data_IF_454090642680
#
_entry.id   IF_454090642680
#
_cell.length_a   1.000
_cell.length_b   1.000
_cell.length_c   1.000
_cell.angle_alpha   90.00
_cell.angle_beta   90.00
_cell.angle_gamma   90.00
#
_symmetry.space_group_name_H-M   'P 1'
#
loop_
_entity.id
_entity.type
_entity.pdbx_description
1 polymer ?
#
# COMPACT_ATOMS: atom_id res chain seq x y z
N UNK A 1 -12.93 -8.09 -35.19
CA UNK A 1 -11.55 -7.76 -35.04
C UNK A 1 -10.50 -9.09 -35.49
N UNK A 2 -11.12 -10.20 -36.64
CA UNK A 2 -10.65 -10.77 -37.05
C UNK A 2 -9.38 -10.05 -37.63
N UNK A 3 -7.97 -10.88 -37.68
CA UNK A 3 -6.63 -10.52 -38.25
C UNK A 3 -6.17 -9.27 -37.04
N UNK A 4 -6.75 -8.87 -35.87
CA UNK A 4 -5.31 -7.65 -35.81
C UNK A 4 -4.21 -8.54 -34.75
N UNK A 5 -2.94 -7.79 -34.72
CA UNK A 5 -1.72 -8.42 -34.08
C UNK A 5 -2.21 -8.22 -32.43
N UNK A 6 -1.79 -8.97 -31.85
CA UNK A 6 -1.01 -8.81 -30.35
C UNK A 6 0.53 -8.71 -30.08
N UNK A 7 1.21 -8.76 -28.86
CA UNK A 7 2.44 -9.22 -28.60
C UNK A 7 2.12 -9.81 -26.96
N UNK A 8 2.71 -10.76 -26.81
CA UNK A 8 2.63 -11.17 -25.15
C UNK A 8 3.50 -10.24 -24.58
N UNK A 9 3.00 -10.12 -23.35
CA UNK A 9 3.37 -9.27 -21.80
C UNK A 9 4.52 -10.42 -21.40
N UNK A 10 3.84 -11.66 -20.52
CA UNK A 10 4.28 -12.29 -20.23
C UNK A 10 4.09 -13.89 -20.82
N UNK A 11 4.78 -14.69 -20.04
CA UNK A 11 4.47 -16.35 -20.65
C UNK A 11 3.42 -17.12 -20.68
N UNK A 12 3.14 -17.86 -20.68
CA UNK A 12 1.68 -18.51 -20.84
C UNK A 12 2.45 -19.84 -21.14
N UNK A 13 1.82 -21.08 -20.35
CA UNK A 13 2.17 -22.29 -20.69
C UNK A 13 1.52 -23.15 -21.54
N UNK A 14 0.02 -22.67 -21.53
CA UNK A 14 -1.29 -23.15 -21.60
C UNK A 14 -1.31 -24.95 -21.20
N UNK A 15 -0.72 -25.74 -20.51
CA UNK A 15 -0.78 -26.63 -20.31
C UNK A 15 -1.68 -27.24 -19.62
N UNK A 16 -2.17 -26.46 -18.76
CA UNK A 16 -3.81 -26.96 -18.34
C UNK A 16 -4.69 -26.99 -18.80
N UNK A 17 -4.74 -26.35 -20.06
CA UNK A 17 -5.53 -26.28 -21.08
C UNK A 17 -5.78 -27.08 -22.35
N UNK A 18 -6.46 -27.83 -22.41
CA UNK A 18 -6.25 -28.87 -23.92
C UNK A 18 -6.35 -27.90 -25.03
N UNK A 19 -6.65 -26.94 -25.09
CA UNK A 19 -7.00 -25.82 -26.24
C UNK A 19 -6.33 -24.42 -25.72
N UNK A 20 -5.26 -24.69 -24.74
CA UNK A 20 -4.26 -23.13 -24.38
C UNK A 20 -3.33 -23.03 -25.86
N UNK A 21 -2.91 -21.67 -26.19
CA UNK A 21 -1.51 -21.60 -26.75
C UNK A 21 -0.03 -20.89 -25.88
N UNK A 22 0.21 -22.10 -26.01
CA UNK A 22 1.55 -21.60 -25.58
C UNK A 22 2.44 -20.31 -25.82
N UNK A 23 3.22 -19.58 -25.79
CA UNK A 23 4.07 -18.51 -25.86
C UNK A 23 4.76 -17.97 -24.56
N UNK A 24 5.74 -17.56 -24.90
CA UNK A 24 6.76 -16.65 -24.18
C UNK A 24 6.38 -15.42 -24.19
N UNK A 25 6.94 -14.38 -23.27
CA UNK A 25 6.67 -13.10 -23.52
C UNK A 25 7.79 -12.59 -24.76
N UNK A 26 6.54 -11.14 -25.57
CA UNK A 26 7.64 -10.61 -26.26
C UNK A 26 7.17 -11.32 -27.79
N UNK A 27 6.23 -12.53 -27.89
CA UNK A 27 5.63 -13.12 -29.34
C UNK A 27 4.48 -12.09 -29.67
N UNK A 28 4.47 -12.12 -31.24
CA UNK A 28 3.42 -11.96 -31.94
C UNK A 28 2.33 -13.29 -32.13
N UNK A 29 1.09 -12.75 -31.59
CA UNK A 29 0.02 -13.63 -32.16
C UNK A 29 -1.26 -12.74 -32.80
N UNK A 30 -1.84 -13.08 -34.08
CA UNK A 30 -2.90 -13.08 -34.65
C UNK A 30 -4.14 -13.43 -34.16
N UNK A 31 -4.89 -12.35 -33.50
CA UNK A 31 -6.27 -12.52 -33.17
C UNK A 31 -7.03 -13.19 -34.67
N UNK A 32 -7.73 -14.43 -33.69
CA UNK A 32 -8.66 -14.95 -34.40
C UNK A 32 -10.58 -14.95 -34.01
N UNK A 33 -10.58 -14.66 -32.70
CA UNK A 33 -11.69 -14.52 -31.97
C UNK A 33 -11.39 -14.00 -30.58
N UNK A 34 -12.37 -13.28 -30.35
CA UNK A 34 -12.17 -11.69 -29.23
C UNK A 34 -13.69 -11.48 -28.79
N UNK A 35 -14.03 -13.12 -27.84
CA UNK A 35 -15.25 -12.62 -27.30
C UNK A 35 -15.14 -12.00 -26.14
N UNK A 36 -16.73 -11.42 -25.47
CA UNK A 36 -16.13 -10.41 -24.18
C UNK A 36 -15.76 -11.09 -23.02
N UNK A 37 -15.53 -12.10 -22.74
CA UNK A 37 -15.41 -13.08 -21.30
C UNK A 37 -13.67 -13.22 -21.17
N UNK A 38 -12.94 -11.85 -21.77
CA UNK A 38 -11.67 -11.79 -21.23
C UNK A 38 -10.69 -12.93 -21.83
N UNK A 39 -11.15 -13.94 -22.49
CA UNK A 39 -9.96 -14.73 -23.29
C UNK A 39 -10.58 -14.76 -24.37
N UNK A 40 -8.99 -14.66 -25.20
CA UNK A 40 -9.27 -14.54 -27.01
C UNK A 40 -8.48 -15.64 -28.05
N UNK A 41 -8.56 -15.90 -28.82
CA UNK A 41 -8.54 -17.22 -29.66
C UNK A 41 -7.36 -16.34 -30.47
N UNK A 42 -6.03 -17.02 -30.32
CA UNK A 42 -5.42 -16.65 -31.77
C UNK A 42 -4.07 -17.52 -32.53
N UNK A 43 -3.44 -17.45 -33.44
CA UNK A 43 -2.26 -17.61 -34.19
C UNK A 43 -1.26 -17.33 -34.18
N UNK A 44 -0.39 -18.27 -33.59
CA UNK A 44 1.05 -18.14 -33.76
C UNK A 44 1.49 -17.78 -35.25
N UNK A 45 2.81 -17.28 -35.50
CA UNK A 45 3.75 -17.46 -36.91
C UNK A 45 3.73 -18.62 -37.52
N UNK A 46 3.79 -19.67 -35.91
CA UNK A 46 4.43 -21.04 -36.40
C UNK A 46 3.11 -21.78 -36.35
N UNK A 47 2.05 -21.25 -36.80
CA UNK A 47 0.43 -22.13 -37.26
C UNK A 47 -0.18 -22.65 -35.87
N UNK A 48 0.25 -22.41 -34.71
CA UNK A 48 -0.35 -23.15 -33.76
C UNK A 48 -1.40 -22.03 -33.17
N UNK A 49 -2.79 -23.08 -32.64
CA UNK A 49 -4.15 -22.05 -32.73
C UNK A 49 -4.26 -22.24 -31.17
N UNK A 50 -4.77 -21.73 -30.41
CA UNK A 50 -5.31 -22.06 -29.18
C UNK A 50 -5.81 -20.28 -28.02
N UNK A 51 -6.25 -20.63 -27.10
CA UNK A 51 -6.51 -20.16 -26.24
C UNK A 51 -5.79 -19.18 -25.23
N UNK A 52 -6.09 -18.02 -24.78
CA UNK A 52 -5.12 -17.13 -24.32
C UNK A 52 -6.12 -15.86 -23.50
N UNK A 53 -5.15 -15.87 -22.09
CA UNK A 53 -5.91 -14.70 -21.62
C UNK A 53 -5.68 -13.11 -22.42
N UNK A 54 -6.65 -12.49 -22.71
CA UNK A 54 -6.06 -10.76 -23.25
C UNK A 54 -5.39 -10.03 -21.94
N UNK A 55 -5.02 -9.96 -20.91
CA UNK A 55 -4.72 -9.49 -20.06
C UNK A 55 -2.93 -9.83 -20.05
N UNK A 56 -2.77 -10.95 -20.83
CA UNK A 56 -1.49 -11.38 -21.09
C UNK A 56 -0.97 -11.28 -22.55
N UNK A 57 -1.50 -10.01 -23.27
CA UNK A 57 -1.25 -9.38 -24.73
C UNK A 57 -1.32 -8.41 -24.44
N UNK A 58 -1.12 -7.39 -25.31
CA UNK A 58 -1.10 -5.80 -25.58
C UNK A 58 -1.26 -6.20 -27.07
N UNK A 59 -2.35 -5.51 -27.66
CA UNK A 59 -3.20 -5.57 -28.97
C UNK A 59 -1.98 -3.91 -29.80
N UNK A 60 -1.24 -4.35 -31.24
CA UNK A 60 -0.95 -3.63 -31.86
C UNK A 60 -1.59 -3.56 -33.03
N UNK A 61 -2.19 -2.28 -33.06
CA UNK A 61 -2.70 -1.82 -34.43
C UNK A 61 -1.66 -2.57 -35.34
N UNK A 62 -2.75 -2.76 -36.73
CA UNK A 62 -2.54 -3.27 -38.13
C UNK A 62 -1.99 -1.43 -39.43
N UNK A 63 -1.33 -1.74 -39.97
CA UNK A 63 -0.95 -0.81 -41.07
C UNK A 63 -1.99 -0.56 -42.21
N UNK A 64 -2.54 0.74 -42.78
CA UNK A 64 -3.42 0.27 -44.08
C UNK A 64 -4.41 1.62 -43.59
N UNK A 65 -3.80 2.77 -43.39
CA UNK A 65 -4.65 3.85 -44.23
C UNK A 65 -3.66 5.11 -44.58
N UNK A 66 -3.65 5.19 -45.84
CA UNK A 66 -2.93 6.50 -46.44
C UNK A 66 -3.60 7.30 -46.24
N UNK A 67 -2.76 8.55 -45.99
CA UNK A 67 -3.43 10.07 -46.15
C UNK A 67 -3.46 10.92 -47.60
N UNK A 68 -4.29 12.10 -47.61
CA UNK A 68 -5.22 12.40 -47.95
C UNK A 68 -5.65 13.26 -48.64
N UNK A 69 -6.96 13.92 -49.20
CA UNK A 69 -6.92 15.18 -50.09
C UNK A 69 -7.38 15.96 -49.11
N UNK A 70 -7.11 17.13 -49.14
CA UNK A 70 -7.22 18.94 -48.11
C UNK A 70 -8.57 19.01 -47.75
N UNK A 71 -8.35 19.68 -46.60
CA UNK A 71 -10.12 20.31 -45.92
C UNK A 71 -10.48 19.52 -45.23
N UNK A 72 -10.69 19.53 -43.61
CA UNK A 72 -9.96 21.18 -42.95
C UNK A 72 -9.22 21.45 -41.80
N UNK A 73 -9.28 22.05 -41.54
CA UNK A 73 -7.92 22.64 -40.59
C UNK A 73 -8.04 22.09 -38.88
N UNK A 74 -6.63 21.85 -39.05
CA UNK A 74 -6.30 21.77 -37.12
C UNK A 74 -6.85 22.65 -36.48
N UNK A 75 -6.90 21.56 -34.93
CA UNK A 75 -6.86 21.93 -33.98
C UNK A 75 -6.23 21.27 -32.61
N UNK A 76 -4.87 20.39 -33.15
CA UNK A 76 -4.37 19.85 -32.10
C UNK A 76 -3.97 20.75 -30.95
N UNK A 77 -4.97 20.37 -29.87
CA UNK A 77 -4.70 21.87 -28.83
C UNK A 77 -4.21 19.90 -27.77
N UNK A 78 -2.92 20.53 -27.38
CA UNK A 78 -2.12 19.67 -26.54
C UNK A 78 -2.80 20.09 -25.18
N UNK A 79 -2.56 18.73 -24.74
CA UNK A 79 -3.36 18.43 -23.10
C UNK A 79 -2.55 19.16 -22.47
N UNK A 80 -2.40 19.90 -20.87
CA UNK A 80 -2.01 20.69 -20.02
C UNK A 80 -0.78 19.58 -19.18
N UNK A 81 0.52 19.81 -19.44
CA UNK A 81 1.67 19.51 -18.81
C UNK A 81 1.13 18.39 -17.62
N UNK A 82 1.28 16.90 -17.34
CA UNK A 82 0.85 15.94 -16.58
C UNK A 82 -0.14 15.03 -16.76
N UNK A 83 -1.13 15.90 -18.04
CA UNK A 83 -2.55 15.04 -18.20
C UNK A 83 -2.32 14.26 -19.03
N UNK A 84 -2.75 13.05 -18.84
CA UNK A 84 -3.14 12.27 -20.43
C UNK A 84 -4.55 11.31 -20.35
N UNK A 85 -4.60 11.52 -21.66
CA UNK A 85 -6.14 10.58 -22.00
C UNK A 85 -5.78 9.22 -21.70
N UNK A 86 -7.11 8.77 -21.37
CA UNK A 86 -7.51 6.89 -21.49
C UNK A 86 -8.63 6.81 -21.71
N UNK A 87 -9.22 5.22 -22.21
CA UNK A 87 -10.22 4.89 -22.69
C UNK A 87 -10.90 3.76 -21.72
N UNK A 88 -12.15 4.19 -21.05
CA UNK A 88 -13.17 2.85 -19.86
C UNK A 88 -13.07 1.59 -20.50
N UNK A 89 -13.48 0.87 -19.65
CA UNK A 89 -13.71 -0.48 -20.21
C UNK A 89 -15.32 -0.29 -20.95
N UNK A 90 -15.99 0.42 -20.84
CA UNK A 90 -17.37 1.21 -21.62
C UNK A 90 -17.02 2.08 -23.12
N UNK A 91 -15.39 2.20 -23.15
CA UNK A 91 -15.23 2.92 -24.56
C UNK A 91 -15.39 4.32 -24.24
N UNK A 92 -15.39 4.85 -23.28
CA UNK A 92 -15.08 6.79 -22.64
C UNK A 92 -14.28 7.05 -22.10
N UNK A 93 -13.90 8.24 -23.27
CA UNK A 93 -12.83 8.62 -22.45
C UNK A 93 -12.33 9.79 -21.45
N UNK A 94 -11.44 9.32 -20.51
CA UNK A 94 -11.20 10.09 -19.47
C UNK A 94 -9.91 10.53 -18.96
N UNK A 95 -9.50 11.25 -18.74
CA UNK A 95 -8.05 12.29 -18.53
C UNK A 95 -7.96 12.43 -17.04
N UNK A 96 -6.30 11.68 -16.90
CA UNK A 96 -5.67 11.77 -15.45
C UNK A 96 -4.54 12.52 -15.29
N UNK A 97 -4.70 13.33 -14.29
CA UNK A 97 -3.25 14.35 -14.49
C UNK A 97 -2.71 13.29 -13.48
N UNK A 98 -1.44 12.60 -14.26
CA UNK A 98 0.12 12.34 -13.36
C UNK A 98 0.63 12.48 -12.28
N UNK A 99 0.65 13.80 -12.51
CA UNK A 99 1.50 14.57 -11.26
C UNK A 99 0.40 14.79 -9.89
N UNK A 100 -1.41 14.85 -10.01
CA UNK A 100 -2.05 15.23 -8.75
C UNK A 100 -2.95 14.39 -8.59
N UNK A 101 -2.75 12.91 -9.16
CA UNK A 101 -3.69 11.66 -9.59
C UNK A 101 -5.03 12.59 -9.47
N UNK A 102 -5.81 13.43 -10.28
CA UNK A 102 -6.87 13.65 -10.62
C UNK A 102 -7.10 12.91 -12.08
N UNK A 103 -8.87 13.28 -11.66
CA UNK A 103 -9.12 12.42 -12.75
C UNK A 103 -10.81 12.71 -13.64
N UNK A 104 -10.82 13.68 -14.61
CA UNK A 104 -11.73 13.93 -15.08
C UNK A 104 -12.76 13.85 -16.47
N UNK A 105 -13.63 13.40 -16.35
CA UNK A 105 -14.33 13.41 -18.17
C UNK A 105 -14.06 13.87 -19.09
N UNK A 106 -14.13 15.16 -18.61
CA UNK A 106 -13.98 16.80 -19.39
C UNK A 106 -12.58 17.25 -19.69
N UNK A 107 -12.57 17.50 -21.20
CA UNK A 107 -11.21 17.95 -21.40
C UNK A 107 -10.44 18.82 -20.91
N UNK A 108 -9.14 18.85 -19.78
CA UNK A 108 -8.68 19.68 -19.33
C UNK A 108 -7.88 20.85 -20.81
N UNK A 109 -8.12 21.96 -20.11
CA UNK A 109 -7.64 23.13 -21.25
C UNK A 109 -6.56 23.80 -20.72
N UNK A 110 -5.70 24.07 -21.22
CA UNK A 110 -4.26 25.05 -21.04
C UNK A 110 -4.97 26.95 -21.38
N UNK A 111 -5.92 27.34 -20.14
CA UNK A 111 -5.72 28.89 -20.23
C UNK A 111 -5.97 28.86 -18.73
N UNK A 112 -4.99 30.02 -18.30
CA UNK A 112 -5.60 30.42 -16.87
C UNK A 112 -6.50 31.99 -16.94
N UNK A 113 -7.68 31.17 -16.06
CA UNK A 113 -8.93 33.16 -15.80
C UNK A 113 -9.89 32.66 -16.36
N UNK A 114 -11.09 32.41 -16.22
CA UNK A 114 -12.18 33.40 -15.86
C UNK A 114 -13.54 32.27 -15.46
N UNK A 115 -14.57 32.39 -15.21
CA UNK A 115 -15.46 31.26 -14.18
C UNK A 115 -16.38 31.52 -15.43
N UNK A 116 -17.39 29.85 -16.14
CA UNK A 116 -18.11 30.02 -16.73
C UNK A 116 -19.32 29.77 -15.55
N UNK A 117 -20.35 30.63 -15.40
CA UNK A 117 -21.60 30.29 -14.66
C UNK A 117 -22.39 29.27 -15.17
N UNK A 118 -23.33 28.04 -14.39
CA UNK A 118 -23.85 27.19 -14.59
C UNK A 118 -25.44 27.68 -14.80
N UNK A 119 -26.29 26.99 -15.99
CA UNK A 119 -27.67 26.72 -15.57
C UNK A 119 -28.55 26.87 -17.00
N UNK A 120 -29.47 26.14 -16.78
CA UNK A 120 -30.69 25.59 -16.14
C UNK A 120 -31.12 24.08 -16.29
N UNK A 121 -31.53 23.92 -15.50
CA UNK A 121 -33.03 22.89 -15.78
C UNK A 121 -32.95 21.22 -16.25
N UNK A 122 -33.40 19.88 -15.17
CA UNK A 122 -34.25 20.17 -13.99
C UNK A 122 -34.78 18.76 -14.11
N UNK A 123 -35.03 18.65 -12.62
CA UNK A 123 -36.08 17.96 -11.87
C UNK A 123 -35.64 16.36 -12.25
N UNK A 124 -36.28 15.28 -10.99
CA UNK A 124 -36.62 15.17 -9.97
C UNK A 124 -36.35 14.08 -8.75
N UNK A 125 -36.67 14.20 -7.66
CA UNK A 125 -37.48 13.81 -6.29
C UNK A 125 -36.85 14.28 -5.07
N UNK A 126 -37.88 14.43 -4.06
CA UNK A 126 -37.58 15.46 -2.82
C UNK A 126 -37.58 14.80 -1.56
N UNK A 127 -38.05 15.07 -0.44
CA UNK A 127 -37.16 15.96 0.53
C UNK A 127 -37.67 15.33 2.03
N UNK A 128 -36.44 16.61 2.80
CA UNK A 128 -36.95 16.87 4.48
C UNK A 128 -35.95 15.83 5.42
N UNK A 129 -35.30 16.49 6.33
CA UNK A 129 -35.48 17.85 7.12
C UNK A 129 -34.16 18.38 7.65
N UNK A 130 -34.60 19.74 8.22
CA UNK A 130 -33.82 20.75 8.82
C UNK A 130 -32.69 20.48 9.23
N UNK A 131 -31.92 21.88 9.18
CA UNK A 131 -31.64 22.93 9.28
C UNK A 131 -31.24 23.52 10.36
N UNK A 132 -30.25 23.81 10.27
CA UNK A 132 -29.71 25.48 11.21
C UNK A 132 -27.98 25.89 10.98
N UNK A 133 -28.06 26.95 9.99
CA UNK A 133 -27.00 27.90 9.92
C UNK A 133 -26.82 29.46 10.50
N UNK A 134 -26.15 29.70 11.61
CA UNK A 134 -25.83 31.19 11.75
C UNK A 134 -24.69 30.79 11.18
N UNK A 135 -23.96 32.42 10.61
CA UNK A 135 -22.83 32.82 9.41
C UNK A 135 -21.53 33.32 10.48
N UNK A 136 -20.90 33.78 9.96
CA UNK A 136 -19.53 34.32 10.18
C UNK A 136 -18.69 34.01 9.41
N UNK A 137 -18.20 34.38 8.48
CA UNK A 137 -17.03 34.74 7.00
C UNK A 137 -15.46 35.21 7.52
N UNK A 138 -14.29 35.22 6.90
CA UNK A 138 -13.15 34.16 6.74
C UNK A 138 -12.28 34.61 7.02
N UNK A 139 -11.07 33.79 6.63
CA UNK A 139 -9.67 34.17 7.30
C UNK A 139 -8.98 33.01 6.31
N UNK A 140 -7.71 33.01 5.34
CA UNK A 140 -7.21 32.41 4.86
C UNK A 140 -6.04 32.65 5.30
N UNK A 141 -4.62 31.61 5.06
CA UNK A 141 -3.63 30.90 5.65
C UNK A 141 -2.09 32.33 5.63
N UNK A 142 -1.09 31.59 6.39
CA UNK A 142 -0.51 31.65 5.19
C UNK A 142 1.03 31.00 5.71
N UNK A 143 1.64 29.85 4.38
CA UNK A 143 2.78 29.08 4.02
C UNK A 143 3.94 29.82 4.79
N UNK A 144 4.66 28.90 4.79
CA UNK A 144 6.03 28.43 5.26
C UNK A 144 7.07 29.56 5.01
N UNK A 145 7.89 30.51 5.89
CA UNK A 145 9.04 31.08 5.74
C UNK A 145 10.31 30.05 5.46
N UNK A 146 11.13 30.14 4.37
CA UNK A 146 12.68 30.13 4.30
C UNK A 146 12.78 31.37 4.34
N UNK A 147 14.13 31.55 4.96
CA UNK A 147 15.00 33.09 5.42
C UNK A 147 16.46 32.88 4.50
N UNK A 148 16.53 33.28 3.37
CA UNK A 148 17.78 33.82 2.70
C UNK A 148 18.50 34.71 2.99
N UNK A 149 19.55 34.75 3.90
CA UNK A 149 20.35 35.37 3.92
C UNK A 149 20.95 36.55 3.01
N UNK A 150 20.69 37.52 2.99
CA UNK A 150 21.01 39.01 2.32
C UNK A 150 22.30 39.86 2.95
N UNK A 151 23.80 40.18 2.40
CA UNK A 151 24.47 40.66 2.79
C UNK A 151 24.16 42.25 2.65
N UNK A 152 24.56 42.66 3.55
CA UNK A 152 24.84 44.26 3.66
C UNK A 152 26.42 44.54 3.94
N UNK A 153 27.22 45.24 3.73
CA UNK A 153 28.70 45.76 3.54
C UNK A 153 28.50 47.21 4.45
N UNK A 154 29.00 47.54 4.65
CA UNK A 154 29.28 48.96 5.41
C UNK A 154 30.44 49.26 6.36
N UNK A 155 31.79 49.66 6.16
CA UNK A 155 32.67 49.96 7.20
C UNK A 155 32.39 51.47 8.04
N UNK A 156 33.05 51.19 9.34
CA UNK A 156 33.69 52.48 9.85
C UNK A 156 34.60 52.21 11.02
N UNK A 157 35.31 52.65 10.80
CA UNK A 157 36.45 52.23 11.81
C UNK A 157 36.03 53.08 13.49
N UNK A 158 36.72 52.21 14.68
CA UNK A 158 37.73 52.97 15.55
C UNK A 158 37.81 52.11 16.92
N UNK A 159 39.26 52.30 17.22
CA UNK A 159 40.72 51.80 18.28
C UNK A 159 39.89 51.13 19.74
N UNK A 160 40.54 50.59 20.06
CA UNK A 160 41.01 50.76 21.55
C UNK A 160 40.22 49.56 22.50
N UNK A 161 40.62 48.64 22.80
CA UNK A 161 41.39 48.09 24.02
C UNK A 161 41.08 46.55 23.61
N UNK A 162 42.64 46.27 24.37
CA UNK A 162 42.54 44.60 24.87
C UNK A 162 42.73 44.09 26.20
N UNK A 163 41.55 42.92 26.11
CA UNK A 163 41.30 42.41 27.67
C UNK A 163 40.99 41.17 27.33
N UNK A 164 41.45 39.96 27.34
CA UNK A 164 41.72 38.22 26.98
C UNK A 164 40.07 37.99 27.01
N UNK A 165 39.49 38.00 26.12
CA UNK A 165 37.88 37.33 26.53
C UNK A 165 37.93 35.72 26.35
N UNK A 166 37.79 35.52 27.77
CA UNK A 166 37.58 33.97 27.41
C UNK A 166 37.09 33.20 26.03
N UNK A 167 37.94 32.16 25.44
CA UNK A 167 37.71 31.67 24.70
C UNK A 167 36.11 30.79 25.33
N UNK A 168 35.33 31.37 24.67
CA UNK A 168 34.16 30.28 25.05
C UNK A 168 34.51 29.09 23.68
N UNK A 169 34.85 27.88 24.30
CA UNK A 169 34.79 27.03 23.70
C UNK A 169 33.65 26.49 22.67
N UNK A 170 33.73 26.68 21.74
CA UNK A 170 32.26 26.74 20.76
C UNK A 170 31.87 25.31 21.15
N UNK A 171 30.76 24.69 21.63
CA UNK A 171 29.84 23.94 21.67
C UNK A 171 29.84 23.24 20.31
N UNK A 172 30.78 21.57 19.72
CA UNK A 172 30.99 21.01 18.70
C UNK A 172 29.51 20.38 18.39
N UNK A 173 28.70 19.62 19.69
CA UNK A 173 27.89 18.42 20.29
C UNK A 173 26.42 19.55 20.98
N UNK A 174 25.29 18.76 20.12
CA UNK A 174 24.13 19.27 21.17
C UNK A 174 23.80 18.09 22.03
N UNK A 175 23.25 18.12 22.75
CA UNK A 175 22.66 17.03 23.30
C UNK A 175 20.41 17.34 23.77
N UNK A 176 19.98 16.38 22.99
CA UNK A 176 18.56 16.31 22.75
C UNK A 176 18.17 14.86 23.69
N UNK A 177 17.13 15.04 24.79
CA UNK A 177 16.87 13.92 25.33
C UNK A 177 17.88 12.83 25.73
N UNK A 178 18.99 12.88 25.92
CA UNK A 178 19.91 12.16 26.69
C UNK A 178 20.69 11.82 25.18
N UNK A 179 20.27 12.07 23.89
CA UNK A 179 21.11 11.86 22.80
C UNK A 179 21.87 13.13 22.51
N UNK A 180 22.96 12.26 21.79
CA UNK A 180 24.32 13.80 21.58
C UNK A 180 24.37 13.76 20.14
N UNK A 181 24.29 14.68 19.79
CA UNK A 181 23.64 14.69 17.75
C UNK A 181 24.89 16.13 17.74
N UNK A 182 25.51 16.26 16.10
CA UNK A 182 26.80 16.92 15.78
C UNK A 182 25.90 18.79 16.24
N UNK A 183 26.58 19.37 16.78
CA UNK A 183 25.81 20.63 16.14
C UNK A 183 25.36 20.91 15.11
N UNK A 184 24.48 21.91 14.58
CA UNK A 184 23.71 21.91 13.08
C UNK A 184 25.43 23.00 12.54
N UNK A 185 25.66 24.21 13.42
CA UNK A 185 26.35 25.01 12.77
C UNK A 185 28.32 24.39 12.44
N UNK A 186 28.71 23.16 13.09
CA UNK A 186 29.90 22.50 12.96
C UNK A 186 30.12 20.90 12.08
N UNK A 187 28.76 20.52 11.67
CA UNK A 187 28.32 19.43 11.07
C UNK A 187 29.03 19.61 9.86
N UNK A 188 30.12 18.88 9.61
CA UNK A 188 30.33 18.20 8.30
C UNK A 188 29.44 17.03 7.98
N UNK A 189 28.80 17.32 6.47
CA UNK A 189 27.52 16.68 5.95
C UNK A 189 27.86 14.92 6.33
N UNK A 190 27.29 14.90 6.99
CA UNK A 190 27.35 13.18 7.54
C UNK A 190 26.40 12.59 6.39
N UNK A 191 27.17 11.12 5.95
CA UNK A 191 26.67 10.30 5.31
C UNK A 191 25.57 9.35 5.84
N UNK A 192 24.75 9.10 4.87
CA UNK A 192 23.36 8.17 5.47
C UNK A 192 24.48 6.49 5.74
N UNK A 193 23.58 6.18 6.58
CA UNK A 193 23.97 4.07 6.63
C UNK A 193 23.87 3.62 5.18
N UNK A 194 22.76 3.95 4.93
CA UNK A 194 21.67 3.46 3.29
C UNK A 194 21.79 4.49 2.70
N UNK A 195 22.33 4.97 1.74
CA UNK A 195 22.33 6.57 0.99
C UNK A 195 21.31 6.65 0.17
N UNK A 196 20.86 5.09 -0.33
CA UNK A 196 19.81 5.07 -1.77
C UNK A 196 18.54 4.69 -1.18
N UNK A 197 18.26 4.48 -0.40
CA UNK A 197 17.19 3.71 0.49
C UNK A 197 17.33 4.73 1.68
N UNK A 198 15.24 5.01 2.24
CA UNK A 198 15.01 5.13 2.93
C UNK A 198 14.55 4.36 4.58
N UNK A 199 16.01 4.15 4.47
CA UNK A 199 15.55 2.97 5.72
C UNK A 199 15.37 3.21 6.86
N UNK A 200 14.84 2.90 7.74
CA UNK A 200 14.80 2.66 9.27
C UNK A 200 15.81 3.12 9.89
N UNK A 201 16.92 3.19 9.86
CA UNK A 201 17.91 2.78 10.65
C UNK A 201 18.63 4.09 10.21
N UNK A 202 18.24 4.86 9.46
CA UNK A 202 18.77 6.45 9.06
C UNK A 202 17.87 7.62 9.02
N UNK A 203 16.38 7.42 9.69
CA UNK A 203 15.41 8.67 10.00
C UNK A 203 14.93 8.24 11.24
N UNK A 204 14.73 7.21 12.01
CA UNK A 204 14.55 7.61 13.21
C UNK A 204 15.01 7.65 14.84
N UNK A 205 16.03 8.77 14.55
CA UNK A 205 16.84 8.76 15.81
C UNK A 205 16.16 10.35 16.72
N UNK A 206 15.45 10.95 16.15
CA UNK A 206 15.15 11.87 16.78
C UNK A 206 13.92 11.76 17.78
N UNK A 207 13.89 12.06 18.60
CA UNK A 207 12.24 11.74 19.39
C UNK A 207 11.26 13.13 18.53
N UNK A 208 10.06 12.15 18.40
CA UNK A 208 8.72 13.59 17.36
C UNK A 208 8.38 14.15 18.79
N UNK A 209 7.95 15.73 18.36
CA UNK A 209 7.29 16.00 19.26
C UNK A 209 5.78 15.58 19.23
N UNK A 210 4.82 15.53 20.25
CA UNK A 210 3.75 15.38 19.95
C UNK A 210 2.60 16.89 19.56
N UNK A 211 1.69 16.87 18.11
CA UNK A 211 1.28 17.92 18.22
C UNK A 211 0.98 18.94 19.07
N UNK A 212 -0.12 18.04 20.07
CA UNK A 212 -0.23 18.56 20.98
C UNK A 212 0.29 19.26 21.95
N UNK A 213 1.77 19.44 21.94
CA UNK A 213 2.43 19.74 22.89
C UNK A 213 3.02 19.04 24.35
N UNK A 214 2.00 18.30 24.64
CA UNK A 214 1.96 16.91 25.80
C UNK A 214 3.76 16.16 26.26
N UNK A 215 4.26 16.01 25.37
CA UNK A 215 5.40 15.12 25.07
C UNK A 215 5.79 14.83 24.27
N UNK A 216 7.37 14.33 24.32
CA UNK A 216 8.01 13.67 22.80
C UNK A 216 7.54 11.74 22.70
N UNK A 217 7.85 11.27 22.05
CA UNK A 217 7.41 10.01 22.03
C UNK A 217 8.72 9.51 20.61
N UNK A 218 9.45 8.44 21.10
CA UNK A 218 10.75 8.19 20.36
C UNK A 218 10.42 7.51 19.39
N UNK A 219 11.66 7.93 18.47
CA UNK A 219 11.42 7.11 17.18
C UNK A 219 10.84 5.93 16.59
N UNK A 220 11.78 5.55 17.40
CA UNK A 220 11.55 3.72 17.47
C UNK A 220 10.19 3.46 17.97
N UNK A 221 9.26 3.83 18.73
CA UNK A 221 8.04 3.93 18.74
C UNK A 221 6.98 4.24 17.68
N UNK A 222 7.23 4.87 17.12
CA UNK A 222 6.54 5.17 15.91
C UNK A 222 6.54 3.72 14.84
N UNK A 223 7.67 3.33 14.66
CA UNK A 223 8.09 2.22 13.63
C UNK A 223 7.27 0.71 14.47
N UNK A 224 7.64 0.66 16.06
CA UNK A 224 6.81 -0.08 16.81
C UNK A 224 5.06 -0.11 16.28
N UNK A 225 5.18 1.05 16.03
CA UNK A 225 3.24 1.21 15.47
C UNK A 225 3.08 0.91 15.02
N UNK A 226 4.02 1.33 13.43
CA UNK A 226 3.63 0.39 12.35
C UNK A 226 3.69 -0.80 12.27
N UNK A 227 4.60 -1.61 12.63
CA UNK A 227 4.30 -2.83 12.99
C UNK A 227 2.70 -3.40 13.15
N UNK A 228 2.81 -2.62 14.65
CA UNK A 228 1.48 -3.48 15.07
C UNK A 228 0.11 -3.11 14.33
N UNK A 229 0.14 -1.90 13.97
CA UNK A 229 -0.97 -1.31 13.11
C UNK A 229 -0.81 -2.39 11.59
N UNK A 230 0.75 -2.99 11.08
CA UNK A 230 0.68 -4.05 9.85
C UNK A 230 0.42 -5.33 10.24
N UNK A 231 0.46 -5.73 11.61
CA UNK A 231 -0.79 -7.07 11.61
C UNK A 231 -1.87 -6.67 11.81
N UNK A 232 -2.85 -5.85 12.40
CA UNK A 232 -3.81 -5.33 12.53
C UNK A 232 -4.48 -4.78 11.25
N UNK A 233 -3.86 -4.67 10.03
CA UNK A 233 -4.28 -4.48 8.70
C UNK A 233 -4.56 -6.32 7.94
N UNK A 234 -3.24 -6.27 8.14
CA UNK A 234 -3.90 -8.28 8.03
C UNK A 234 -4.96 -8.83 8.13
N UNK A 235 -5.04 -8.78 9.65
CA UNK A 235 -6.21 -9.24 10.23
C UNK A 235 -7.61 -8.62 9.70
N UNK A 236 -7.80 -7.53 9.28
CA UNK A 236 -8.82 -7.10 8.72
C UNK A 236 -8.75 -7.71 7.57
N UNK A 237 -8.14 -7.90 6.40
CA UNK A 237 -7.94 -8.32 5.57
C UNK A 237 -8.68 -10.02 5.82
N UNK A 238 -7.76 -10.83 6.41
CA UNK A 238 -8.41 -12.19 6.51
C UNK A 238 -10.31 -12.08 6.81
N UNK A 239 -10.12 -11.08 7.69
CA UNK A 239 -11.58 -11.37 8.06
C UNK A 239 -12.55 -10.43 6.70
N UNK A 240 -12.32 -9.74 6.20
CA UNK A 240 -12.94 -9.61 4.70
C UNK A 240 -12.67 -10.75 4.26
N UNK A 241 -12.13 -11.46 3.63
CA UNK A 241 -12.02 -12.86 3.21
C UNK A 241 -13.16 -13.55 3.56
N UNK A 242 -12.82 -13.40 4.88
CA UNK A 242 -14.13 -14.80 5.65
C UNK A 242 -15.53 -14.29 5.21
N UNK A 243 -15.85 -12.85 5.52
CA UNK A 243 -17.00 -12.22 4.97
C UNK A 243 -17.31 -12.21 3.35
N UNK A 244 -16.45 -12.93 2.61
CA UNK A 244 -16.34 -12.94 1.32
C UNK A 244 -17.22 -14.71 1.08
N UNK A 245 -16.16 -15.44 2.03
CA UNK A 245 -16.43 -16.82 1.97
C UNK A 245 -17.96 -17.18 2.34
N UNK A 246 -18.44 -16.67 3.42
CA UNK A 246 -19.94 -16.63 3.72
C UNK A 246 -21.03 -16.27 2.52
N UNK A 247 -20.51 -15.19 1.75
CA UNK A 247 -21.44 -14.75 0.39
C UNK A 247 -21.38 -16.44 -0.63
N UNK A 248 -20.03 -16.66 -0.68
CA UNK A 248 -20.14 -17.88 -1.41
C UNK A 248 -20.63 -19.01 -1.49
N UNK A 249 -20.80 -19.62 0.10
CA UNK A 249 -21.36 -20.44 0.72
C UNK A 249 -22.98 -20.57 0.89
N UNK A 250 -23.50 -19.24 1.14
CA UNK A 250 -25.15 -18.88 0.68
C UNK A 250 -25.23 -18.53 -0.42
N UNK A 251 -24.46 -18.51 -1.89
CA UNK A 251 -24.76 -18.66 -2.95
C UNK A 251 -25.15 -19.89 -3.29
N UNK A 252 -23.91 -20.82 -2.93
CA UNK A 252 -23.80 -21.93 -3.35
C UNK A 252 -25.03 -23.17 -2.52
N UNK A 253 -25.16 -22.20 -1.77
CA UNK A 253 -26.35 -23.17 -0.74
C UNK A 253 -27.80 -22.73 -1.47
N UNK A 254 -28.19 -21.50 -1.94
CA UNK A 254 -29.29 -21.60 -2.36
C UNK A 254 -29.32 -22.10 -4.18
N UNK A 255 -28.33 -22.16 -4.87
CA UNK A 255 -28.34 -22.85 -6.02
C UNK A 255 -28.79 -24.33 -5.62
N UNK A 256 -27.93 -24.94 -4.83
CA UNK A 256 -28.28 -26.22 -4.26
C UNK A 256 -29.82 -26.57 -4.37
N UNK A 257 -30.11 -25.31 -3.48
CA UNK A 257 -31.56 -25.32 -3.50
C UNK A 257 -32.45 -25.18 -4.27
N UNK A 258 -32.10 -24.64 -5.23
CA UNK A 258 -32.76 -24.53 -6.41
C UNK A 258 -33.14 -25.48 -7.81
N UNK A 259 -31.76 -25.82 -7.60
CA UNK A 259 -31.11 -26.91 -8.26
C UNK A 259 -32.27 -28.18 -8.38
N UNK A 260 -32.65 -28.71 -6.80
CA UNK A 260 -33.68 -29.56 -6.25
C UNK A 260 -35.07 -29.13 -6.68
N UNK A 261 -35.15 -28.38 -7.08
CA UNK A 261 -36.58 -27.94 -7.24
C UNK A 261 -37.66 -28.95 -8.46
N UNK A 262 -39.08 -29.07 -7.97
CA UNK A 262 -39.80 -29.86 -9.26
C UNK A 262 -40.49 -29.15 -10.04
N UNK A 263 -40.26 -28.41 -9.90
CA UNK A 263 -40.44 -27.29 -11.29
C UNK A 263 -40.69 -28.16 -12.63
N UNK A 264 -41.83 -27.91 -13.48
CA UNK A 264 -41.70 -28.71 -14.92
C UNK A 264 -41.16 -29.98 -15.06
N UNK A 265 -41.14 -30.72 -14.10
CA UNK A 265 -40.38 -31.62 -14.06
C UNK A 265 -41.20 -33.08 -14.59
N UNK A 266 -42.31 -33.35 -14.80
CA UNK A 266 -43.75 -33.02 -15.58
C UNK A 266 -43.15 -33.01 -17.19
N UNK A 267 -42.36 -32.39 -17.93
CA UNK A 267 -41.83 -32.54 -18.84
C UNK A 267 -41.38 -33.36 -19.71
N UNK A 268 -41.52 -34.74 -20.75
CA UNK A 268 -41.05 -35.01 -21.30
C UNK A 268 -40.40 -34.90 -22.61
N UNK A 269 -40.08 -36.24 -22.48
CA UNK A 269 -38.84 -36.35 -24.00
C UNK A 269 -37.55 -35.42 -24.16
N UNK A 270 -36.86 -35.34 -25.02
CA UNK A 270 -36.00 -34.87 -25.03
C UNK A 270 -35.78 -33.38 -24.57
N UNK A 271 -36.80 -32.59 -24.40
CA UNK A 271 -37.26 -31.42 -24.07
C UNK A 271 -37.06 -31.51 -22.54
N UNK A 272 -37.55 -32.65 -22.15
CA UNK A 272 -37.54 -32.88 -20.55
C UNK A 272 -36.12 -33.36 -20.18
N UNK A 273 -35.45 -33.66 -20.90
CA UNK A 273 -33.98 -34.14 -19.78
C UNK A 273 -33.45 -32.96 -20.70
N UNK A 274 -33.30 -32.40 -21.46
CA UNK A 274 -32.77 -30.67 -21.84
C UNK A 274 -32.95 -30.05 -20.61
N UNK A 275 -33.72 -29.58 -19.85
CA UNK A 275 -35.02 -28.87 -18.79
C UNK A 275 -34.22 -29.60 -17.61
N UNK A 276 -34.32 -31.12 -17.34
CA UNK A 276 -33.63 -31.88 -15.97
C UNK A 276 -31.90 -31.53 -15.81
N UNK A 277 -31.50 -31.46 -16.62
CA UNK A 277 -30.14 -31.12 -16.97
C UNK A 277 -29.44 -29.53 -16.96
N UNK A 278 -30.56 -28.66 -17.39
CA UNK A 278 -30.42 -27.41 -16.69
C UNK A 278 -30.59 -27.68 -15.36
N UNK A 279 -31.28 -27.76 -14.86
CA UNK A 279 -31.50 -28.06 -12.98
C UNK A 279 -29.88 -28.70 -12.65
N UNK A 280 -29.94 -29.91 -13.38
CA UNK A 280 -28.19 -30.33 -12.81
C UNK A 280 -26.93 -29.87 -12.64
N UNK A 281 -27.33 -28.47 -13.82
CA UNK A 281 -25.96 -27.72 -14.03
C UNK A 281 -25.84 -26.71 -12.86
N UNK A 282 -27.34 -25.96 -11.93
CA UNK A 282 -27.47 -25.46 -11.00
C UNK A 282 -26.55 -26.60 -9.77
N UNK A 283 -27.02 -27.73 -9.92
CA UNK A 283 -26.54 -28.33 -8.33
C UNK A 283 -24.62 -28.23 -8.77
N UNK A 284 -24.14 -28.39 -10.11
CA UNK A 284 -22.81 -28.62 -10.56
C UNK A 284 -21.71 -26.78 -10.29
N UNK A 285 -22.24 -25.74 -10.04
CA UNK A 285 -22.48 -24.99 -10.22
C UNK A 285 -22.27 -24.52 -8.64
N UNK A 286 -23.09 -24.68 -8.19
CA UNK A 286 -23.02 -24.63 -6.61
C UNK A 286 -22.22 -25.76 -5.95
N UNK A 287 -21.58 -26.98 -6.51
CA UNK A 287 -20.33 -27.20 -6.08
C UNK A 287 -19.05 -26.44 -6.26
N UNK A 288 -18.98 -26.21 -7.52
CA UNK A 288 -17.98 -25.12 -7.55
C UNK A 288 -17.88 -24.15 -6.96
N UNK A 289 -18.69 -23.45 -6.87
CA UNK A 289 -18.55 -22.22 -5.51
C UNK A 289 -18.28 -22.84 -4.36
N UNK A 290 -19.18 -23.90 -3.70
CA UNK A 290 -18.33 -24.47 -2.20
C UNK A 290 -17.28 -25.04 -2.49
N UNK A 291 -16.81 -25.48 -3.55
CA UNK A 291 -14.75 -26.00 -3.34
C UNK A 291 -13.86 -23.99 -3.52
N UNK A 292 -14.43 -23.33 -4.07
CA UNK A 292 -14.17 -21.66 -4.18
C UNK A 292 -13.87 -21.03 -2.91
N UNK A 293 -15.02 -21.32 -1.83
CA UNK A 293 -15.26 -20.86 -0.51
C UNK A 293 -14.26 -21.11 -0.03
N UNK A 294 -14.12 -23.04 0.00
CA UNK A 294 -13.16 -23.80 1.20
C UNK A 294 -11.87 -23.10 0.32
N UNK A 295 -10.85 -23.36 -0.90
CA UNK A 295 -10.24 -22.77 -0.93
C UNK A 295 -10.02 -20.83 -0.89
N UNK A 296 -10.52 -20.54 -0.87
CA UNK A 296 -10.17 -19.52 -0.24
C UNK A 296 -9.91 -19.20 1.53
N UNK A 297 -10.32 -20.10 2.32
CA UNK A 297 -10.55 -20.16 3.61
C UNK A 297 -9.06 -20.57 4.01
N UNK A 298 -8.49 -21.34 2.99
CA UNK A 298 -7.59 -22.87 3.20
C UNK A 298 -5.92 -21.74 2.76
N UNK A 299 -6.23 -21.14 1.76
CA UNK A 299 -5.19 -20.43 0.78
C UNK A 299 -4.88 -19.23 0.83
N UNK A 300 -6.14 -18.53 1.32
CA UNK A 300 -5.95 -16.59 1.35
C UNK A 300 -6.26 -16.67 2.93
N UNK A 301 -7.41 -16.65 3.38
CA UNK A 301 -7.45 -16.38 4.91
C UNK A 301 -7.03 -16.98 6.23
N UNK A 302 -6.69 -18.23 6.14
CA UNK A 302 -6.27 -18.77 7.30
C UNK A 302 -4.36 -18.47 6.87
N UNK A 303 -3.33 -18.38 5.94
CA UNK A 303 -2.27 -17.89 6.24
C UNK A 303 -2.44 -16.58 6.15
N UNK A 304 -3.11 -15.55 5.96
CA UNK A 304 -3.43 -14.18 6.15
C UNK A 304 -3.36 -13.61 8.09
N UNK A 305 -4.43 -14.59 8.35
CA UNK A 305 -4.88 -14.53 9.81
C UNK A 305 -3.17 -15.13 10.57
N UNK A 306 -2.79 -16.10 10.31
CA UNK A 306 -2.04 -16.82 11.46
C UNK A 306 -0.55 -16.55 10.98
N UNK A 307 -0.59 -15.79 9.80
CA UNK A 307 1.09 -15.09 9.82
C UNK A 307 1.97 -14.60 11.13
N UNK A 308 2.41 -15.08 11.94
CA UNK A 308 3.25 -14.61 12.97
C UNK A 308 2.74 -14.26 14.10
N UNK A 309 2.12 -15.30 14.75
CA UNK A 309 0.91 -15.50 15.92
C UNK A 309 1.36 -14.79 16.77
N UNK A 310 2.68 -15.04 17.42
CA UNK A 310 3.61 -14.44 18.66
C UNK A 310 4.20 -12.94 18.41
N UNK A 311 3.44 -12.10 17.09
CA UNK A 311 4.19 -10.72 16.78
C UNK A 311 4.30 -9.90 17.90
N UNK A 312 3.18 -10.02 18.60
CA UNK A 312 2.81 -8.91 19.26
C UNK A 312 3.55 -8.99 20.91
N UNK A 313 3.99 -10.41 21.22
CA UNK A 313 4.84 -10.41 22.30
C UNK A 313 6.31 -10.44 21.70
N UNK A 314 6.52 -10.44 20.65
CA UNK A 314 7.75 -10.30 20.12
C UNK A 314 8.10 -8.79 19.77
N UNK A 315 6.96 -7.43 19.62
CA UNK A 315 7.03 -6.35 19.22
C UNK A 315 7.38 -5.81 21.06
N UNK A 316 6.55 -6.24 22.03
CA UNK A 316 6.67 -5.94 23.41
C UNK A 316 8.36 -6.24 23.77
N UNK A 317 8.90 -7.24 23.50
CA UNK A 317 10.20 -8.10 23.81
C UNK A 317 11.13 -6.95 23.08
N UNK A 318 10.66 -6.58 21.94
CA UNK A 318 12.05 -5.61 21.47
C UNK A 318 12.00 -4.24 21.94
N UNK A 319 10.61 -3.82 22.21
CA UNK A 319 10.31 -2.28 22.70
C UNK A 319 11.04 -2.12 23.96
N UNK A 320 11.11 -3.24 25.03
CA UNK A 320 11.35 -3.21 26.55
C UNK A 320 13.17 -3.24 26.24
N UNK A 321 13.65 -4.20 25.09
CA UNK A 321 15.28 -4.07 25.34
C UNK A 321 15.85 -2.80 24.98
N UNK A 322 15.33 -2.24 24.02
CA UNK A 322 15.09 -0.42 23.18
C UNK A 322 15.24 0.28 24.73
N UNK A 323 13.99 0.19 25.32
CA UNK A 323 13.91 1.11 26.33
C UNK A 323 15.24 1.16 27.44
N UNK A 324 14.67 0.07 27.71
CA UNK A 324 16.35 -0.14 28.85
C UNK A 324 17.26 0.39 28.52
N UNK A 325 17.73 -0.29 27.15
CA UNK A 325 18.98 0.28 26.79
C UNK A 325 18.82 2.75 26.56
N UNK A 326 17.79 3.00 26.43
CA UNK A 326 17.38 4.55 26.52
C UNK A 326 17.62 4.79 27.65
N UNK A 327 16.87 3.85 28.94
CA UNK A 327 17.19 4.16 30.52
C UNK A 327 17.86 4.35 30.97
N UNK A 328 19.09 3.53 30.45
CA UNK A 328 20.35 3.36 31.15
C UNK A 328 21.47 4.83 30.54
N UNK A 329 21.23 5.12 29.22
CA UNK A 329 21.15 6.06 28.26
C UNK A 329 21.00 7.49 29.25
N UNK A 330 19.99 7.30 29.82
CA UNK A 330 19.56 8.36 31.03
C UNK A 330 20.26 8.87 32.04
N UNK A 331 20.46 7.64 32.19
CA UNK A 331 21.02 7.35 34.18
C UNK A 331 22.61 7.88 33.70
N UNK A 332 23.21 7.14 32.49
CA UNK A 332 24.86 7.91 32.86
C UNK A 332 24.30 9.41 32.51
N UNK A 333 23.86 9.74 31.50
CA UNK A 333 23.41 11.84 31.07
C UNK A 333 23.41 12.25 32.53
N UNK A 334 22.69 11.51 33.40
CA UNK A 334 22.57 12.72 34.89
C UNK A 334 23.51 12.03 35.58
N UNK A 335 24.36 11.08 35.40
CA UNK A 335 25.64 11.16 35.98
C UNK A 335 26.71 11.84 35.31
N UNK A 336 27.45 12.63 33.69
CA UNK A 336 27.62 13.07 33.40
C UNK A 336 27.37 14.61 34.21
N UNK A 337 26.05 14.99 34.06
CA UNK A 337 25.60 16.21 34.56
C UNK A 337 26.26 16.60 35.81
N UNK A 338 25.58 15.52 36.87
CA UNK A 338 26.31 15.93 38.50
C UNK A 338 27.66 15.73 38.34
N UNK A 339 28.47 15.40 37.69
CA UNK A 339 29.61 15.26 37.45
C UNK A 339 30.55 17.01 36.79
N UNK A 340 29.45 17.10 36.27
CA UNK A 340 29.59 18.73 35.50
C UNK A 340 30.01 20.12 36.46
N UNK A 341 28.52 19.59 37.47
CA UNK A 341 28.60 20.75 38.44
C UNK A 341 29.16 20.89 39.26
N UNK A 342 29.94 19.32 40.03
CA UNK A 342 30.74 19.01 41.16
C UNK A 342 31.87 19.36 40.35
N UNK A 343 32.42 19.27 39.26
CA UNK A 343 33.46 20.11 39.11
C UNK A 343 33.86 21.64 39.13
N UNK A 344 32.45 22.09 37.97
CA UNK A 344 32.27 23.49 38.34
C UNK A 344 32.56 24.20 39.76
N UNK A 345 31.35 24.09 40.61
CA UNK A 345 31.76 23.98 42.29
C UNK A 345 33.47 23.46 42.50
N UNK A 346 34.03 22.87 42.16
CA UNK A 346 35.34 22.71 42.74
C UNK A 346 36.60 23.71 42.02
N UNK A 347 36.13 24.08 40.66
CA UNK A 347 37.05 25.14 39.91
C UNK A 347 36.36 26.68 40.70
N UNK A 348 35.35 26.73 41.07
CA UNK A 348 34.91 27.74 42.17
C UNK A 348 35.65 28.02 43.31
N UNK A 349 35.04 27.03 44.25
CA UNK A 349 36.29 26.63 45.02
C UNK A 349 37.57 27.48 45.37
N UNK A 350 38.59 26.37 44.27
CA UNK A 350 39.87 26.74 43.78
C UNK A 350 39.95 28.35 43.55
N UNK A 351 39.54 28.67 42.80
CA UNK A 351 39.49 30.20 42.29
C UNK A 351 38.90 31.43 43.60
N UNK A 352 38.30 30.91 44.54
CA UNK A 352 38.13 31.50 45.71
C UNK A 352 39.07 31.83 46.71
N UNK A 353 39.38 30.22 46.73
CA UNK A 353 40.87 30.17 47.73
C UNK A 353 42.29 30.63 47.32
N UNK A 354 41.92 30.71 46.14
CA UNK A 354 43.43 31.40 44.95
C UNK A 354 43.59 32.89 45.34
N UNK A 355 42.01 33.89 45.14
CA UNK A 355 41.99 35.43 45.73
C UNK A 355 42.11 35.25 46.86
N UNK A 356 41.66 34.59 47.51
CA UNK A 356 42.44 34.52 49.09
C UNK A 356 43.69 34.75 49.77
N UNK A 357 44.72 34.07 49.31
CA UNK A 357 46.29 34.37 48.93
C UNK A 357 46.53 35.19 48.90
N UNK A 358 45.89 35.87 47.72
CA UNK A 358 46.04 37.30 47.22
C UNK A 358 45.89 38.45 48.10
N UNK A 359 44.85 38.34 48.73
CA UNK A 359 44.17 39.27 49.82
C UNK A 359 45.13 39.46 51.57
N UNK A 360 45.40 37.63 51.46
CA UNK A 360 46.28 37.76 53.30
C UNK A 360 47.14 36.52 53.26
N UNK A 361 48.21 36.21 52.70
CA UNK A 361 49.39 35.27 52.52
C UNK A 361 49.31 34.41 53.86
N UNK A 362 49.23 33.48 53.72
CA UNK A 362 49.29 32.21 55.27
C UNK A 362 49.60 30.99 54.35
N UNK A 363 50.50 30.29 55.16
CA UNK A 363 50.74 29.26 54.90
C UNK A 363 49.72 28.09 55.05
N UNK A 364 48.40 28.43 55.84
CA UNK A 364 47.22 27.42 55.85
C UNK A 364 46.68 27.72 54.54
N UNK A 365 46.96 28.52 54.11
CA UNK A 365 45.81 29.18 53.03
C UNK A 365 46.85 28.60 51.51
N UNK A 366 47.97 28.21 51.49
CA UNK A 366 48.68 27.43 50.51
C UNK A 366 48.43 26.43 50.25
N UNK A 367 48.55 25.91 51.39
CA UNK A 367 47.71 24.39 51.43
C UNK A 367 46.49 23.90 51.58
N UNK A 368 45.43 24.99 51.95
CA UNK A 368 44.16 24.57 51.22
C UNK A 368 43.82 25.15 49.82
N UNK A 369 45.12 25.67 48.95
CA UNK A 369 45.03 25.59 47.45
C UNK A 369 45.29 24.19 46.84
N UNK A 370 46.33 23.76 47.76
CA UNK A 370 46.91 22.43 46.91
C UNK A 370 45.95 21.58 47.38
N UNK A 371 45.22 21.70 48.27
CA UNK A 371 43.63 20.57 48.50
C UNK A 371 42.63 21.17 47.29
N UNK A 372 42.42 22.00 47.69
CA UNK A 372 41.41 22.42 46.55
C UNK A 372 41.78 21.96 44.88
N UNK A 373 42.67 22.12 44.67
CA UNK A 373 43.42 21.52 43.62
C UNK A 373 43.60 19.77 43.11
N UNK A 374 43.45 19.52 44.16
CA UNK A 374 43.88 17.83 44.14
C UNK A 374 42.00 17.99 43.61
N UNK A 375 41.73 18.26 44.75
CA UNK A 375 39.75 18.38 44.55
C UNK A 375 39.34 18.56 43.35
N UNK A 376 39.76 19.78 42.58
CA UNK A 376 39.14 20.09 40.98
C UNK A 376 39.71 18.74 40.37
N UNK A 377 40.90 18.54 40.26
CA UNK A 377 41.52 17.68 39.24
C UNK A 377 40.71 16.31 39.27
N UNK A 378 40.74 15.50 40.49
CA UNK A 378 39.87 14.51 40.98
C UNK A 378 38.48 14.47 39.91
N UNK A 379 37.98 15.81 40.01
CA UNK A 379 36.20 16.01 39.61
C UNK A 379 36.63 15.92 38.04
N UNK A 380 37.79 16.68 37.23
CA UNK A 380 37.88 16.22 36.69
C UNK A 380 38.06 15.55 35.50
N UNK A 381 39.08 14.30 36.77
CA UNK A 381 39.27 12.82 35.94
C UNK A 381 37.28 11.79 36.44
N UNK A 382 36.40 12.37 37.45
CA UNK A 382 35.53 11.87 37.87
C UNK A 382 34.41 12.23 36.02
N UNK A 383 34.52 12.79 35.73
CA UNK A 383 33.83 13.52 34.68
C UNK A 383 34.26 13.21 33.19
N UNK A 384 35.47 13.13 32.77
CA UNK A 384 35.98 11.95 31.88
C UNK A 384 35.52 10.43 31.98
N UNK A 385 35.76 10.20 33.14
CA UNK A 385 35.09 8.80 33.29
C UNK A 385 33.82 8.91 33.04
N UNK A 386 32.60 9.64 33.99
CA UNK A 386 31.23 10.23 33.74
C UNK A 386 30.92 9.56 32.09
N UNK A 387 31.66 10.54 30.98
CA UNK A 387 31.83 10.82 30.07
C UNK A 387 31.91 9.83 29.07
N UNK A 388 32.90 8.66 29.38
CA UNK A 388 33.24 7.68 28.98
C UNK A 388 31.90 6.80 28.87
N UNK A 389 31.50 6.46 29.99
CA UNK A 389 30.98 5.72 30.55
C UNK A 389 29.32 6.02 29.70
N UNK A 390 28.96 7.18 29.42
CA UNK A 390 28.07 7.88 28.50
C UNK A 390 27.96 7.78 27.06
N UNK A 391 29.45 7.71 26.92
CA UNK A 391 29.51 7.14 25.13
C UNK A 391 29.46 5.89 25.19
N UNK A 392 30.09 5.37 25.86
CA UNK A 392 29.73 3.63 26.31
C UNK A 392 28.28 3.25 25.79
N UNK A 393 27.38 3.61 26.93
CA UNK A 393 26.26 3.33 27.01
C UNK A 393 25.52 3.81 25.64
N UNK A 394 25.85 4.88 24.94
CA UNK A 394 25.01 5.56 23.81
C UNK A 394 25.90 5.25 22.42
N UNK A 395 26.70 4.29 22.51
CA UNK A 395 27.41 3.31 21.08
C UNK A 395 26.48 2.07 21.63
N UNK A 396 26.50 1.19 22.65
CA UNK A 396 25.60 0.40 22.64
C UNK A 396 24.03 0.51 22.20
N UNK A 397 23.46 1.56 22.99
CA UNK A 397 22.13 1.97 21.97
C UNK A 397 21.92 1.94 20.79
N UNK A 398 23.06 2.65 20.23
CA UNK A 398 23.22 3.07 18.92
C UNK A 398 23.26 1.78 17.87
N UNK A 399 24.13 0.40 17.65
CA UNK A 399 24.30 -0.51 17.60
C UNK A 399 23.24 -1.14 17.53
N UNK A 400 22.58 -1.39 18.63
CA UNK A 400 21.37 -2.40 19.01
C UNK A 400 20.07 -1.94 18.21
N UNK A 401 20.06 -0.03 18.06
CA UNK A 401 19.03 0.21 17.42
C UNK A 401 18.73 0.00 16.08
N UNK A 402 20.63 0.31 15.51
CA UNK A 402 20.50 0.29 14.05
C UNK A 402 19.78 -1.24 13.71
N UNK A 403 20.98 -2.19 14.45
CA UNK A 403 20.42 -3.69 14.09
C UNK A 403 19.19 -3.97 13.98
N UNK A 404 18.43 -3.71 15.47
CA UNK A 404 16.67 -3.82 15.66
C UNK A 404 15.94 -3.17 14.55
N UNK A 405 15.99 -2.05 14.40
CA UNK A 405 15.32 -1.27 12.96
C UNK A 405 15.42 -1.78 11.55
N UNK A 406 17.10 -2.09 11.20
CA UNK A 406 17.14 -3.24 10.12
C UNK A 406 15.95 -4.50 10.26
N UNK A 407 16.22 -5.30 10.99
CA UNK A 407 15.06 -6.32 11.01
C UNK A 407 14.02 -5.58 10.96
N UNK A 408 13.46 -4.70 11.66
CA UNK A 408 12.21 -4.26 11.82
C UNK A 408 11.94 -4.21 10.26
N UNK A 409 12.75 -3.36 9.02
CA UNK A 409 12.54 -3.11 7.72
C UNK A 409 12.29 -4.53 7.37
N UNK A 410 13.09 -5.42 7.59
CA UNK A 410 12.81 -6.84 6.79
C UNK A 410 11.46 -7.28 7.07
N UNK A 411 11.56 -7.22 8.30
CA UNK A 411 10.03 -7.98 8.38
C UNK A 411 8.64 -7.15 7.98
N UNK A 412 8.52 -5.87 7.51
CA UNK A 412 7.62 -5.08 7.03
C UNK A 412 8.20 -5.32 5.49
N UNK A 413 9.03 -5.54 4.88
CA UNK A 413 9.01 -5.75 3.57
C UNK A 413 8.60 -7.34 3.46
N UNK A 414 8.79 -8.49 3.88
CA UNK A 414 8.28 -9.85 4.11
C UNK A 414 6.65 -9.76 4.44
N UNK A 415 6.52 -8.91 5.13
CA UNK A 415 4.85 -8.92 5.13
C UNK A 415 3.97 -8.48 3.99
N UNK A 416 4.44 -7.29 3.34
CA UNK A 416 3.93 -6.82 2.29
C UNK A 416 4.08 -7.76 1.22
N UNK A 417 5.27 -8.24 0.85
CA UNK A 417 5.34 -9.57 -0.45
C UNK A 417 4.36 -10.77 0.11
N UNK A 418 4.46 -11.38 1.21
CA UNK A 418 3.55 -12.38 1.84
C UNK A 418 2.11 -12.01 1.58
N UNK A 419 1.67 -10.86 1.97
CA UNK A 419 0.12 -9.93 1.72
C UNK A 419 0.02 -10.08 0.01
N UNK A 420 1.16 -9.27 -0.70
CA UNK A 420 0.97 -9.31 -2.00
C UNK A 420 0.20 -10.93 -2.99
N UNK A 421 1.13 -11.75 -2.26
CA UNK A 421 1.29 -13.18 -2.67
C UNK A 421 -0.15 -13.80 -2.68
N UNK A 422 -0.76 -13.45 -1.53
CA UNK A 422 -2.12 -14.16 -1.15
C UNK A 422 -3.25 -13.41 -1.75
N UNK A 423 -2.77 -11.95 -2.17
CA UNK A 423 -4.01 -11.54 -3.20
C UNK A 423 -3.75 -11.92 -4.65
N UNK A 424 -2.74 -12.41 -4.96
CA UNK A 424 -2.23 -12.89 -5.98
C UNK A 424 -2.98 -14.50 -6.52
N UNK A 425 -2.98 -15.27 -5.40
CA UNK A 425 -3.68 -16.15 -4.81
C UNK A 425 -5.11 -16.62 -5.01
N UNK A 426 -5.79 -14.88 -4.20
CA UNK A 426 -6.82 -15.10 -4.31
C UNK A 426 -7.47 -14.92 -5.89
N UNK A 427 -7.00 -13.97 -6.06
CA UNK A 427 -6.90 -13.46 -8.15
C UNK A 427 -7.16 -14.78 -8.69
N UNK A 428 -5.83 -15.54 -8.46
CA UNK A 428 -6.12 -16.92 -9.62
C UNK A 428 -6.83 -17.92 -9.19
N UNK A 429 -7.37 -18.12 -7.98
CA UNK A 429 -8.33 -18.79 -7.59
C UNK A 429 -10.11 -17.94 -8.01
N UNK A 430 -10.21 -16.67 -8.23
CA UNK A 430 -11.10 -16.20 -8.82
C UNK A 430 -11.18 -16.79 -10.58
N UNK A 431 -10.56 -16.73 -10.69
CA UNK A 431 -10.61 -16.95 -12.83
C UNK A 431 -10.65 -18.11 -12.42
N UNK A 432 -9.64 -18.88 -11.86
CA UNK A 432 -9.69 -20.99 -12.12
C UNK A 432 -11.57 -21.08 -12.09
N UNK A 433 -12.37 -20.51 -10.46
CA UNK A 433 -13.54 -20.30 -10.45
C UNK A 433 -14.40 -20.14 -11.66
N UNK A 434 -14.51 -19.13 -12.20
CA UNK A 434 -15.14 -18.62 -13.21
C UNK A 434 -15.19 -19.25 -14.50
N UNK A 435 -13.87 -20.06 -14.53
CA UNK A 435 -13.59 -20.62 -15.94
C UNK A 435 -13.91 -22.15 -15.72
N UNK A 436 -14.35 -22.62 -14.71
CA UNK A 436 -15.08 -24.13 -13.90
C UNK A 436 -16.22 -23.73 -14.11
N UNK A 437 -16.78 -22.74 -13.68
CA UNK A 437 -18.38 -21.81 -13.71
C UNK A 437 -19.20 -22.35 -14.97
N UNK A 438 -18.15 -21.62 -15.92
CA UNK A 438 -18.37 -21.63 -17.48
C UNK A 438 -18.38 -22.54 -18.26
N UNK A 439 -17.97 -23.69 -17.37
CA UNK A 439 -17.56 -25.07 -17.97
C UNK A 439 -19.31 -26.07 -17.65
N UNK A 440 -19.91 -25.82 -16.59
CA UNK A 440 -21.47 -26.26 -16.01
C UNK A 440 -22.73 -26.18 -17.24
N UNK A 441 -22.40 -25.77 -18.20
CA UNK A 441 -23.26 -25.41 -19.40
C UNK A 441 -22.90 -26.16 -20.31
N UNK A 442 -21.92 -26.50 -20.84
CA UNK A 442 -21.62 -27.36 -22.02
C UNK A 442 -22.25 -28.89 -21.65
N UNK A 443 -22.77 -29.64 -20.61
CA UNK A 443 -23.72 -30.59 -21.25
C UNK A 443 -25.37 -30.41 -21.25
N UNK A 444 -25.47 -28.59 -21.43
CA UNK A 444 -26.94 -27.82 -21.65
C UNK A 444 -26.83 -28.00 -22.90
N UNK A 445 -26.16 -27.34 -23.58
CA UNK A 445 -25.73 -26.84 -24.52
C UNK A 445 -25.75 -28.23 -25.72
N UNK A 446 -25.05 -29.33 -25.10
CA UNK A 446 -25.23 -31.15 -25.82
C UNK A 446 -26.39 -31.77 -25.72
N UNK A 447 -27.29 -31.43 -24.94
CA UNK A 447 -28.64 -32.02 -24.93
C UNK A 447 -29.54 -30.90 -25.70
N UNK A 448 -29.86 -29.34 -25.54
CA UNK A 448 -30.33 -28.71 -26.42
C UNK A 448 -30.46 -28.83 -27.63
N UNK A 449 -28.58 -29.29 -28.01
CA UNK A 449 -28.57 -29.49 -29.71
C UNK A 449 -29.64 -31.00 -30.19
N UNK A 450 -29.72 -31.78 -29.08
CA UNK A 450 -30.61 -32.90 -29.53
C UNK A 450 -31.83 -32.41 -28.78
N UNK A 451 -32.47 -31.81 -28.87
CA UNK A 451 -34.20 -31.41 -28.75
C UNK A 451 -34.64 -31.76 -30.23
N UNK A 452 -35.49 -32.50 -30.13
CA UNK A 452 -36.23 -32.73 -31.34
C UNK A 452 -37.34 -33.08 -31.70
N UNK A 453 -38.30 -31.89 -31.82
CA UNK A 453 -39.78 -31.28 -31.37
C UNK A 453 -40.44 -32.90 -32.44
N UNK A 454 -40.37 -33.43 -33.71
CA UNK A 454 -40.98 -34.22 -34.06
C UNK A 454 -40.86 -35.88 -33.70
N UNK A 455 -39.86 -36.14 -32.87
CA UNK A 455 -39.71 -37.19 -32.08
C UNK A 455 -40.26 -37.13 -30.98
N UNK A 456 -40.68 -36.15 -30.13
CA UNK A 456 -41.18 -36.18 -28.72
C UNK A 456 -42.46 -36.10 -29.19
N UNK A 457 -42.85 -35.52 -30.60
CA UNK A 457 -44.15 -35.82 -30.84
C UNK A 457 -44.39 -37.19 -30.93
N UNK A 458 -43.82 -37.44 -31.80
CA UNK A 458 -44.15 -38.99 -32.02
C UNK A 458 -44.11 -40.18 -31.00
N UNK A 459 -43.30 -39.63 -29.53
CA UNK A 459 -43.29 -41.01 -29.12
C UNK A 459 -44.46 -40.11 -27.35
N UNK A 460 -45.14 -39.14 -27.23
CA UNK A 460 -45.88 -38.53 -26.83
C UNK A 460 -47.39 -39.21 -27.49
N UNK A 461 -47.35 -39.62 -28.96
CA UNK A 461 -48.75 -39.56 -29.23
C UNK A 461 -48.97 -41.09 -29.26
N UNK A 462 -47.24 -42.26 -29.42
CA UNK A 462 -47.10 -43.45 -29.32
C UNK A 462 -47.68 -44.07 -28.09
N UNK A 463 -47.75 -43.36 -27.13
CA UNK A 463 -47.90 -43.32 -25.88
C UNK A 463 -49.96 -43.30 -24.93
N UNK A 464 -50.20 -42.38 -25.86
CA UNK A 464 -51.36 -41.46 -25.69
C UNK A 464 -52.81 -41.25 -26.57
N UNK A 465 -52.33 -42.60 -28.07
CA UNK A 465 -52.92 -42.25 -29.01
C UNK A 465 -54.62 -43.30 -28.52
N UNK A 466 -55.48 -42.76 -28.89
CA UNK A 466 -56.90 -43.09 -28.94
C UNK A 466 -57.57 -44.06 -29.71
N UNK A 467 -56.68 -43.92 -30.91
CA UNK A 467 -57.25 -44.33 -32.23
C UNK A 467 -56.67 -44.23 -33.26
N UNK A 468 -56.70 -44.83 -34.43
CA UNK A 468 -55.94 -44.83 -35.51
C UNK A 468 -57.14 -44.57 -36.76
N UNK A 469 -58.24 -44.78 -36.59
CA UNK A 469 -59.31 -45.03 -37.55
C UNK A 469 -59.90 -43.49 -37.39
N UNK A 470 -59.99 -43.39 -38.64
CA UNK A 470 -61.23 -41.60 -38.47
C UNK A 470 -62.80 -42.08 -38.66
N UNK A 471 -63.37 -41.83 -38.44
CA UNK A 471 -64.89 -41.92 -38.19
C UNK A 471 -65.29 -41.96 -39.77
N UNK A 472 -66.39 -42.59 -40.37
CA UNK A 472 -67.16 -42.89 -41.43
C UNK A 472 -68.55 -42.32 -41.07
N UNK A 473 -69.06 -42.34 -42.26
CA UNK A 473 -70.84 -41.99 -42.20
C UNK A 473 -71.21 -43.59 -41.94
N UNK A 474 -72.87 -42.81 -41.78
CA UNK A 474 -73.47 -43.95 -41.07
C UNK A 474 -74.72 -44.44 -43.23
N UNK A 475 -74.19 -45.74 -42.71
CA UNK A 475 -74.95 -46.18 -44.15
C UNK A 475 -76.73 -45.94 -44.22
N UNK A 476 -77.57 -45.74 -45.41
CA UNK A 476 -79.29 -45.46 -44.92
C UNK A 476 -79.67 -47.14 -45.31
#
# INVERSE_FOLDING_TARGET
MSGARCRTLYPFSGERHGQGLRFAAGELITLLQVPDGGWWEGEKDDGLRGWFPASYVQLLEKPGMVPPPLGEESQTVVLPPGWQSYLSPQGRRYYVNTATNETTWERPSTSPGIPASPGPHRSSLPPTVNGYHVAGTPAHPPETAHMSVRKSTGDSQNLGSSSPSKKQSKENTITINCVTFPHPDTMLEQQLLKPTEWSYCDYFWADKKDPQGNGTVAGFELLLQKQLKGKQMQKEMSEFIRERIKIEEEYAKNLAKLSQNSLAAQEEGSLGEAWAQVKKSLADEAEVHLKFSAKLHSEVEKPLMNFRENFKKDMKKCDHHIADLRKQLVSRYAAVEKARKALTERQRDLEMKTQQLEIKLSNKTEEDIKKARRKSTQAGDDLMRCVDLYNQAQSKWFEEMVTTTLELERLEVERVEMIRQHLCQYTQLRHETDMFNQSTVEPVDQLLRKVDPAKDRELWVREHKTGNIRPVDMEI
#
